data_IF_084984744702
#
_entry.id   IF_084984744702
#
_cell.length_a   1.000
_cell.length_b   1.000
_cell.length_c   1.000
_cell.angle_alpha   90.00
_cell.angle_beta   90.00
_cell.angle_gamma   90.00
#
_symmetry.space_group_name_H-M   'P 1'
#
loop_
_entity.id
_entity.type
_entity.pdbx_description
1 polymer ?
#
# COMPACT_ATOMS: atom_id res chain seq x y z
N UNK A 1 -8.44 -9.84 -17.84
CA UNK A 1 -9.13 -8.96 -17.95
C UNK A 1 -10.15 -9.04 -17.42
N UNK A 2 -10.88 -10.16 -18.11
CA UNK A 2 -12.13 -10.62 -17.34
C UNK A 2 -13.00 -10.61 -15.72
N UNK A 3 -12.04 -10.88 -14.64
CA UNK A 3 -11.83 -11.13 -13.29
C UNK A 3 -12.23 -9.61 -12.85
N UNK A 4 -10.83 -9.08 -13.26
CA UNK A 4 -10.46 -7.66 -13.06
C UNK A 4 -12.06 -6.81 -13.05
N UNK A 5 -12.52 -6.74 -14.93
CA UNK A 5 -14.14 -5.81 -14.80
C UNK A 5 -15.43 -6.17 -13.80
N UNK A 6 -15.35 -7.49 -13.03
CA UNK A 6 -16.50 -8.01 -12.23
C UNK A 6 -15.83 -7.13 -10.85
N UNK A 7 -14.57 -6.31 -10.82
CA UNK A 7 -14.70 -5.77 -9.36
C UNK A 7 -15.17 -4.60 -9.19
N UNK A 8 -16.26 -4.02 -8.96
CA UNK A 8 -17.58 -2.63 -9.22
C UNK A 8 -17.03 -1.53 -8.20
N UNK A 9 -16.06 -1.95 -7.26
CA UNK A 9 -14.95 -1.30 -6.81
C UNK A 9 -13.66 -0.82 -7.11
N UNK A 10 -13.20 -1.02 -8.17
CA UNK A 10 -11.86 -0.87 -8.88
C UNK A 10 -12.66 -0.30 -10.16
N UNK A 11 -11.89 0.64 -10.16
CA UNK A 11 -11.59 1.66 -11.38
C UNK A 11 -10.24 2.09 -11.95
N UNK A 12 -9.66 1.91 -13.31
CA UNK A 12 -8.61 2.42 -13.89
C UNK A 12 -8.84 3.90 -14.36
N UNK A 13 -7.24 4.15 -14.54
CA UNK A 13 -6.91 5.55 -15.19
C UNK A 13 -6.24 6.38 -14.09
N UNK A 14 -5.91 7.75 -14.62
CA UNK A 14 -5.56 8.66 -13.75
C UNK A 14 -6.58 9.32 -12.96
N UNK A 15 -6.64 9.18 -11.80
CA UNK A 15 -7.62 9.65 -10.85
C UNK A 15 -8.04 10.88 -10.73
N UNK A 16 -9.22 11.73 -11.01
CA UNK A 16 -9.95 13.10 -10.84
C UNK A 16 -10.23 13.00 -9.60
N UNK A 17 -8.62 13.70 -8.46
CA UNK A 17 -8.53 13.91 -7.86
C UNK A 17 -9.56 14.64 -7.07
N UNK A 18 -9.99 15.42 -7.31
CA UNK A 18 -10.73 17.00 -7.15
C UNK A 18 -12.29 16.97 -7.36
N UNK A 19 -12.15 15.91 -8.78
CA UNK A 19 -14.23 15.55 -8.57
C UNK A 19 -14.70 14.36 -7.74
N UNK A 20 -13.76 14.16 -7.05
CA UNK A 20 -13.80 12.66 -5.75
C UNK A 20 -13.96 13.42 -4.61
N UNK A 21 -13.28 14.60 -4.72
CA UNK A 21 -13.23 15.27 -3.31
C UNK A 21 -14.56 15.97 -3.25
N UNK A 22 -14.82 16.59 -4.44
CA UNK A 22 -16.15 17.45 -4.47
C UNK A 22 -16.98 16.15 -4.70
N UNK A 23 -17.12 15.14 -4.19
CA UNK A 23 -18.36 14.23 -4.19
C UNK A 23 -17.83 13.69 -2.57
N UNK A 24 -17.14 14.18 -1.79
CA UNK A 24 -17.21 14.56 -0.43
C UNK A 24 -16.41 12.39 0.13
N UNK A 25 -15.68 12.34 -0.69
CA UNK A 25 -14.93 11.13 -0.50
C UNK A 25 -13.61 11.57 -0.11
N UNK A 26 -13.23 10.86 0.91
CA UNK A 26 -11.80 11.12 1.47
C UNK A 26 -10.55 10.05 0.65
N UNK A 27 -9.57 10.53 0.00
CA UNK A 27 -8.77 9.86 -1.23
C UNK A 27 -7.68 9.83 0.04
N UNK A 28 -7.03 8.30 -0.16
CA UNK A 28 -5.85 8.22 0.57
C UNK A 28 -4.73 7.40 -0.86
N UNK A 29 -3.65 7.80 -0.31
CA UNK A 29 -2.82 6.18 -0.52
C UNK A 29 -2.33 6.10 0.09
N UNK A 30 -2.46 4.34 0.51
CA UNK A 30 -2.19 3.75 1.26
C UNK A 30 -0.74 2.95 1.33
N UNK A 31 -0.05 3.15 0.19
CA UNK A 31 1.77 3.06 0.46
C UNK A 31 2.16 4.47 -0.66
N UNK A 32 3.40 4.61 0.69
CA UNK A 32 4.00 5.31 0.23
C UNK A 32 5.54 5.61 1.12
N UNK A 33 6.64 5.50 0.24
CA UNK A 33 7.84 5.65 1.11
C UNK A 33 8.13 6.73 1.58
N UNK A 34 9.08 7.12 1.96
CA UNK A 34 9.90 8.46 2.45
C UNK A 34 11.88 7.83 2.48
N UNK A 35 12.19 8.84 2.59
CA UNK A 35 13.80 8.86 2.90
C UNK A 35 14.03 8.07 4.25
N UNK A 36 13.30 7.85 4.94
CA UNK A 36 13.21 6.76 6.00
C UNK A 36 13.85 5.54 6.02
N UNK A 37 13.80 5.05 5.09
CA UNK A 37 13.80 3.95 4.21
C UNK A 37 14.45 3.96 2.85
N UNK A 38 13.77 3.64 2.02
CA UNK A 38 14.17 3.72 0.58
C UNK A 38 13.91 4.98 -0.27
N UNK A 39 12.29 5.40 0.65
CA UNK A 39 12.21 6.63 -0.65
C UNK A 39 12.90 7.96 -1.02
N UNK A 40 13.14 8.75 -1.85
CA UNK A 40 13.82 9.83 -2.27
C UNK A 40 12.95 11.12 -1.78
N UNK A 41 11.82 10.96 -0.81
CA UNK A 41 11.33 12.50 -0.70
C UNK A 41 11.69 12.33 1.00
N UNK A 42 11.50 13.66 1.19
CA UNK A 42 11.01 13.42 2.97
C UNK A 42 9.81 13.34 3.74
N UNK A 43 9.65 13.12 4.27
CA UNK A 43 8.38 13.02 5.07
C UNK A 43 7.57 14.41 5.21
N UNK A 44 8.35 15.23 5.29
CA UNK A 44 7.32 16.36 4.88
C UNK A 44 7.48 16.70 3.26
N UNK A 45 8.18 16.61 2.80
CA UNK A 45 8.03 16.48 1.28
C UNK A 45 7.04 15.48 0.30
N UNK A 46 6.71 14.46 1.37
CA UNK A 46 5.41 13.70 0.85
C UNK A 46 4.01 14.28 1.22
N UNK A 47 4.28 14.72 2.49
CA UNK A 47 3.14 15.62 3.16
C UNK A 47 2.95 16.75 2.50
N UNK A 48 3.62 17.93 1.76
CA UNK A 48 3.30 18.43 0.99
C UNK A 48 2.88 18.07 -0.10
N UNK A 49 3.76 16.96 -1.07
CA UNK A 49 2.56 16.84 -2.20
C UNK A 49 1.45 16.49 -1.82
N UNK A 50 1.19 15.55 -0.61
CA UNK A 50 -0.53 14.91 -0.63
C UNK A 50 -1.38 16.08 -0.56
N UNK A 51 -0.99 17.48 0.09
CA UNK A 51 -1.64 18.72 0.07
C UNK A 51 -1.85 19.43 -1.08
N UNK A 52 -0.78 19.45 -1.76
CA UNK A 52 -1.08 19.68 -3.33
C UNK A 52 -1.84 19.28 -4.13
N UNK A 53 -2.27 17.83 -3.67
CA UNK A 53 -3.42 16.81 -4.14
C UNK A 53 -4.16 16.35 -4.13
N UNK A 54 -4.32 16.81 -2.77
CA UNK A 54 -5.94 17.03 -1.87
C UNK A 54 -6.00 15.79 -1.45
N UNK A 55 -5.22 14.93 -1.06
CA UNK A 55 -5.13 13.29 -0.67
C UNK A 55 -4.38 13.43 0.63
N UNK A 56 -5.02 12.25 1.31
CA UNK A 56 -4.34 11.69 2.52
C UNK A 56 -2.91 10.71 2.07
N UNK A 57 -2.61 10.60 2.85
CA UNK A 57 -1.20 8.96 2.79
C UNK A 57 -1.09 8.07 3.77
N UNK A 58 -0.75 6.82 3.42
CA UNK A 58 -0.24 6.58 4.67
C UNK A 58 1.01 5.95 4.05
N UNK A 59 2.27 6.47 5.10
CA UNK A 59 3.24 6.66 5.09
C UNK A 59 3.95 5.22 6.01
N UNK A 60 4.54 4.33 4.95
CA UNK A 60 4.98 2.92 5.27
C UNK A 60 6.23 2.45 5.15
N UNK A 61 7.34 3.43 5.32
CA UNK A 61 8.42 2.67 5.36
C UNK A 61 8.54 1.57 5.88
N UNK A 62 10.08 0.88 4.95
CA UNK A 62 10.12 -0.63 5.73
C UNK A 62 10.70 -0.60 6.85
N UNK A 63 10.20 -1.12 7.70
CA UNK A 63 10.30 -1.67 9.45
C UNK A 63 10.79 -0.67 9.83
N UNK A 64 10.32 0.71 9.83
CA UNK A 64 10.75 2.09 10.21
C UNK A 64 9.32 2.47 10.34
N UNK A 65 8.70 3.14 11.19
CA UNK A 65 7.92 4.41 12.06
C UNK A 65 8.21 5.86 11.93
N UNK A 66 9.69 5.97 11.63
CA UNK A 66 9.66 7.60 12.23
C UNK A 66 8.84 8.83 10.68
N UNK A 67 9.05 8.31 9.45
CA UNK A 67 8.41 9.21 8.35
C UNK A 67 6.86 9.00 9.54
N UNK A 68 6.19 8.14 9.26
CA UNK A 68 5.06 7.89 9.62
C UNK A 68 4.72 8.53 10.93
N UNK A 69 5.02 8.66 12.17
CA UNK A 69 4.95 8.93 13.44
C UNK A 69 5.23 11.00 13.22
N UNK A 70 6.27 11.33 12.42
CA UNK A 70 6.51 12.89 12.23
C UNK A 70 5.48 13.33 11.90
N UNK A 71 5.02 12.80 10.90
CA UNK A 71 3.91 13.33 9.41
C UNK A 71 2.81 13.61 10.18
N UNK A 72 2.48 12.91 11.05
CA UNK A 72 1.06 12.42 12.12
C UNK A 72 0.36 14.00 11.89
N UNK A 73 1.08 15.00 12.94
CA UNK A 73 0.60 16.29 13.62
C UNK A 73 1.36 16.93 12.02
N UNK A 74 1.21 17.04 11.06
CA UNK A 74 1.80 18.48 10.06
C UNK A 74 0.94 19.55 10.09
N UNK A 75 1.10 20.00 9.76
CA UNK A 75 1.15 22.08 9.68
C UNK A 75 -0.33 22.27 8.54
N UNK A 76 -0.32 21.04 8.16
CA UNK A 76 -1.01 21.21 7.00
C UNK A 76 -2.55 20.60 6.85
N UNK A 77 -2.69 19.96 8.23
CA UNK A 77 -3.86 19.04 8.33
C UNK A 77 -4.05 17.95 7.16
N UNK A 78 -3.27 17.34 6.61
CA UNK A 78 -3.12 16.27 5.64
C UNK A 78 -3.30 14.90 6.43
N UNK A 79 -4.77 14.22 5.89
CA UNK A 79 -4.74 13.27 7.02
C UNK A 79 -3.42 11.94 6.59
N UNK A 80 -2.61 12.03 7.62
CA UNK A 80 -1.45 11.06 7.39
C UNK A 80 -2.06 9.44 7.94
N UNK A 81 -2.46 8.52 7.39
CA UNK A 81 -2.19 6.90 8.54
C UNK A 81 -1.19 6.64 8.87
N UNK A 82 -0.67 6.54 10.53
CA UNK A 82 0.10 5.44 10.92
C UNK A 82 0.38 4.62 10.20
N UNK A 83 1.39 4.24 9.71
CA UNK A 83 1.78 2.64 9.03
C UNK A 83 3.04 2.33 8.93
N UNK A 84 3.16 1.02 8.30
CA UNK A 84 4.66 0.27 8.35
C UNK A 84 4.70 -0.48 7.15
N UNK A 85 5.00 -0.59 6.41
CA UNK A 85 5.83 -2.11 6.13
C UNK A 85 7.03 -3.05 6.57
N UNK A 86 5.95 -4.05 6.86
CA UNK A 86 7.03 -5.13 7.83
C UNK A 86 7.06 -6.29 6.28
N UNK A 87 8.88 -6.50 6.51
CA UNK A 87 9.08 -7.74 5.69
C UNK A 87 9.14 -9.09 6.83
N UNK A 88 8.47 -9.99 6.28
CA UNK A 88 8.78 -11.30 6.73
C UNK A 88 9.98 -12.35 6.18
N UNK A 89 10.55 -13.17 7.12
CA UNK A 89 11.41 -13.97 6.59
C UNK A 89 12.12 -14.86 5.51
N UNK A 90 10.81 -14.85 4.78
CA UNK A 90 10.19 -15.21 3.81
C UNK A 90 10.06 -14.19 2.66
N UNK A 91 10.14 -12.76 2.38
CA UNK A 91 10.33 -11.95 2.11
C UNK A 91 8.86 -11.24 1.34
N UNK A 92 7.84 -12.03 2.46
CA UNK A 92 6.52 -11.33 2.01
C UNK A 92 6.38 -10.09 2.69
N UNK A 93 5.89 -8.94 2.06
CA UNK A 93 5.57 -7.87 2.93
C UNK A 93 4.11 -7.34 3.21
N UNK A 94 3.99 -6.81 4.46
CA UNK A 94 2.54 -6.63 4.59
C UNK A 94 2.63 -5.28 5.27
N UNK A 95 1.61 -4.46 5.37
CA UNK A 95 0.97 -3.47 5.42
C UNK A 95 0.30 -2.98 6.60
N UNK A 96 0.72 -2.16 7.74
CA UNK A 96 -0.51 -2.32 8.89
C UNK A 96 -0.59 -0.65 8.51
N UNK A 97 -2.03 -0.76 8.99
CA UNK A 97 -2.53 0.35 9.01
C UNK A 97 -3.16 0.40 10.48
N UNK A 98 -2.80 1.84 11.29
CA UNK A 98 -3.39 2.05 12.35
C UNK A 98 -4.20 2.80 12.81
N UNK A 99 -5.25 2.92 13.89
CA UNK A 99 -5.83 4.48 14.20
C UNK A 99 -4.90 5.64 14.59
N UNK A 100 -3.76 5.76 15.62
CA UNK A 100 -3.04 6.45 15.64
C UNK A 100 -1.84 6.07 16.14
N UNK A 101 -1.17 7.16 16.26
CA UNK A 101 0.52 7.29 16.17
C UNK A 101 0.81 5.97 17.10
N UNK A 102 0.21 6.30 18.39
CA UNK A 102 0.69 5.75 19.89
C UNK A 102 0.49 4.06 19.06
N UNK A 103 -1.15 4.08 18.72
CA UNK A 103 -0.81 2.32 18.67
C UNK A 103 0.37 1.52 17.58
N UNK A 104 0.70 2.04 16.51
CA UNK A 104 1.82 2.16 15.98
C UNK A 104 3.04 1.87 16.89
N UNK A 105 3.46 3.14 17.58
CA UNK A 105 4.47 3.30 18.15
C UNK A 105 4.38 1.46 19.39
N UNK A 106 3.40 1.45 19.88
CA UNK A 106 3.16 0.25 20.86
C UNK A 106 3.93 -0.96 19.90
N UNK A 107 3.10 -1.38 18.58
CA UNK A 107 3.24 -2.31 17.68
C UNK A 107 5.08 -2.73 17.41
N UNK A 108 5.44 -1.42 16.76
CA UNK A 108 6.93 -1.22 16.71
C UNK A 108 7.56 -1.81 17.67
N UNK A 109 7.82 -0.89 18.99
CA UNK A 109 8.57 -1.34 20.13
C UNK A 109 8.36 -2.99 20.61
N UNK A 110 7.35 -3.49 20.21
CA UNK A 110 6.64 -5.25 20.96
C UNK A 110 7.42 -5.67 19.86
N UNK A 111 7.07 -5.34 19.06
CA UNK A 111 6.77 -7.10 17.70
C UNK A 111 7.86 -6.58 16.44
N UNK A 112 8.65 -5.62 16.07
CA UNK A 112 9.45 -5.01 15.01
C UNK A 112 10.70 -4.74 15.41
N UNK A 113 10.86 -4.02 16.24
CA UNK A 113 12.46 -2.79 16.81
C UNK A 113 13.24 -4.08 17.17
N UNK A 114 14.77 -4.39 16.32
CA UNK A 114 15.37 -5.43 16.83
C UNK A 114 15.09 -6.61 16.10
N UNK A 115 13.98 -7.16 15.56
CA UNK A 115 13.45 -8.06 14.37
C UNK A 115 12.96 -7.82 13.56
N UNK A 116 13.64 -7.42 12.55
CA UNK A 116 13.49 -6.42 11.25
C UNK A 116 13.59 -7.80 10.26
N UNK A 117 12.40 -8.55 9.39
CA UNK A 117 12.66 -9.15 8.54
C UNK A 117 13.12 -10.83 9.30
N UNK A 118 12.48 -10.69 10.76
CA UNK A 118 13.21 -12.13 11.10
C UNK A 118 11.74 -12.90 11.59
N UNK A 119 10.44 -12.35 11.46
CA UNK A 119 9.39 -12.86 11.57
C UNK A 119 9.01 -13.56 10.73
N UNK A 120 8.34 -14.87 10.74
CA UNK A 120 7.43 -15.27 9.69
C UNK A 120 5.89 -15.10 9.66
N UNK A 121 5.76 -15.57 7.96
CA UNK A 121 4.12 -14.69 7.97
C UNK A 121 3.09 -15.18 8.88
N UNK A 122 3.16 -16.41 9.43
CA UNK A 122 2.13 -16.65 10.24
C UNK A 122 1.94 -16.54 11.84
N UNK A 123 3.65 -15.58 12.11
CA UNK A 123 3.29 -14.79 13.19
C UNK A 123 3.11 -13.08 12.99
N UNK A 124 3.46 -12.81 11.73
CA UNK A 124 3.07 -11.42 11.88
C UNK A 124 1.34 -10.81 11.88
N UNK A 125 0.90 -12.62 10.17
CA UNK A 125 -0.98 -12.46 10.30
C UNK A 125 -1.34 -12.45 11.86
N UNK A 126 -0.71 -13.08 12.61
CA UNK A 126 -1.27 -13.55 13.98
C UNK A 126 -1.69 -12.30 15.35
N UNK A 127 -0.66 -11.02 14.84
CA UNK A 127 -0.55 -10.06 15.46
C UNK A 127 -1.76 -8.96 15.83
N UNK A 128 -2.69 -9.34 14.11
CA UNK A 128 -3.77 -8.58 14.66
C UNK A 128 -4.78 -9.03 15.45
N UNK A 129 -4.09 -10.21 16.32
CA UNK A 129 -5.25 -10.57 17.41
C UNK A 129 -5.28 -10.04 18.69
N UNK A 130 -3.57 -8.94 18.99
CA UNK A 130 -3.03 -8.21 19.89
C UNK A 130 -3.29 -6.73 19.71
N UNK A 131 -3.24 -6.49 18.06
CA UNK A 131 -3.06 -4.90 18.20
C UNK A 131 -4.22 -4.48 16.72
N UNK A 132 -4.85 -3.32 17.66
CA UNK A 132 -6.18 -2.70 16.84
C UNK A 132 -5.53 -2.02 14.71
N UNK A 133 -5.44 -3.00 14.18
CA UNK A 133 -4.73 -2.35 13.31
C UNK A 133 -5.37 -3.13 12.12
N UNK A 134 -5.68 -2.32 10.82
CA UNK A 134 -5.80 -3.47 9.54
C UNK A 134 -4.67 -3.85 8.99
N UNK A 135 -4.44 -4.97 8.45
CA UNK A 135 -3.50 -5.47 7.34
C UNK A 135 -3.49 -5.67 6.35
N UNK A 136 -2.91 -5.44 5.20
CA UNK A 136 -3.00 -5.63 4.11
C UNK A 136 -1.70 -6.53 3.50
N UNK A 137 -1.60 -7.44 2.67
CA UNK A 137 -0.77 -8.17 2.13
C UNK A 137 -0.26 -7.04 1.10
N UNK A 138 1.16 -6.38 1.35
CA UNK A 138 1.53 -5.67 -0.07
C UNK A 138 2.08 -6.52 -1.17
N UNK A 139 1.66 -6.07 -2.37
CA UNK A 139 2.05 -6.52 -3.55
C UNK A 139 2.24 -8.28 -4.18
N UNK A 140 0.98 -8.88 -3.26
CA UNK A 140 1.51 -10.11 -3.12
C UNK A 140 1.58 -11.34 -4.18
N UNK A 141 1.54 -10.67 -5.43
CA UNK A 141 1.92 -11.18 -6.95
C UNK A 141 3.32 -10.68 -7.71
N UNK A 142 4.25 -9.83 -6.94
CA UNK A 142 5.24 -8.87 -7.12
C UNK A 142 6.12 -9.29 -6.26
N UNK A 143 6.37 -10.20 -5.33
CA UNK A 143 7.64 -10.39 -4.05
C UNK A 143 8.31 -11.71 -4.83
N UNK A 144 9.91 -11.83 -5.46
CA UNK A 144 10.37 -12.82 -5.36
C UNK A 144 10.75 -13.93 -4.66
N UNK A 145 10.80 -15.10 -5.41
CA UNK A 145 10.65 -15.38 -6.71
C UNK A 145 9.18 -15.97 -7.13
N UNK A 146 8.92 -14.45 -7.90
CA UNK A 146 7.54 -14.67 -8.98
C UNK A 146 7.38 -16.14 -9.96
N UNK A 147 8.03 -17.26 -9.22
CA UNK A 147 7.84 -18.35 -10.42
C UNK A 147 6.55 -19.13 -10.28
N UNK A 148 5.38 -19.23 -11.00
CA UNK A 148 4.52 -19.71 -11.51
C UNK A 148 4.27 -21.04 -10.19
N UNK A 149 5.79 -21.99 -10.02
CA UNK A 149 5.71 -22.50 -8.55
C UNK A 149 5.32 -22.29 -7.27
N UNK A 150 6.37 -20.76 -6.88
CA UNK A 150 6.29 -20.15 -5.98
C UNK A 150 4.99 -19.48 -5.54
N UNK A 151 3.87 -19.20 -6.23
CA UNK A 151 2.75 -19.13 -6.25
C UNK A 151 1.75 -19.92 -5.84
N UNK A 152 1.49 -21.27 -6.74
CA UNK A 152 1.00 -22.62 -5.79
C UNK A 152 1.32 -23.17 -4.78
N UNK A 153 2.58 -22.83 -4.27
CA UNK A 153 2.95 -22.82 -2.93
C UNK A 153 2.34 -22.13 -1.73
N UNK A 154 2.42 -20.73 -1.90
CA UNK A 154 1.70 -19.44 -1.37
C UNK A 154 -0.05 -19.64 -1.33
N UNK A 155 -0.44 -20.04 -2.26
CA UNK A 155 -1.99 -20.25 -2.16
C UNK A 155 -2.48 -21.76 -1.06
N UNK A 156 -1.05 -22.34 -0.65
CA UNK A 156 -1.43 -23.43 0.44
C UNK A 156 -1.31 -22.93 1.87
N UNK A 157 0.02 -22.54 1.89
CA UNK A 157 0.52 -21.99 3.52
C UNK A 157 -0.41 -20.85 3.88
N UNK A 158 -0.61 -19.50 3.04
CA UNK A 158 -1.03 -18.49 3.95
C UNK A 158 -2.88 -18.57 4.54
N UNK A 159 -2.86 -19.06 5.47
CA UNK A 159 -4.16 -19.05 6.21
C UNK A 159 -4.89 -16.97 6.07
N UNK A 160 -5.09 -17.34 4.69
CA UNK A 160 -6.12 -15.99 3.98
C UNK A 160 -7.45 -15.44 4.53
N UNK A 161 -7.91 -16.42 5.66
CA UNK A 161 -8.47 -15.60 6.93
C UNK A 161 -7.84 -14.51 7.51
N UNK A 162 -7.21 -14.84 7.75
CA UNK A 162 -5.91 -14.06 8.82
C UNK A 162 -5.92 -12.48 8.19
N UNK A 163 -5.89 -12.72 7.01
CA UNK A 163 -5.62 -11.05 6.24
C UNK A 163 -6.82 -10.32 6.06
N UNK A 164 -7.08 -9.42 6.25
CA UNK A 164 -8.26 -8.13 6.17
C UNK A 164 -8.56 -7.94 4.83
N UNK A 165 -7.59 -7.34 3.88
CA UNK A 165 -7.00 -6.67 2.88
C UNK A 165 -6.09 -7.38 2.16
N UNK A 166 -6.25 -7.16 0.33
CA UNK A 166 -5.13 -7.30 -0.18
C UNK A 166 -4.61 -5.90 -1.51
N UNK A 167 -3.58 -5.72 -1.40
CA UNK A 167 -3.02 -4.86 -2.14
C UNK A 167 -3.46 -5.01 -3.70
N UNK A 168 -4.32 -4.81 -4.09
CA UNK A 168 -5.31 -5.09 -5.47
C UNK A 168 -4.30 -4.01 -6.58
N UNK A 169 -4.30 -2.51 -6.60
CA UNK A 169 -3.82 -2.58 -7.49
C UNK A 169 -2.23 -1.37 -6.53
N UNK A 170 -1.31 -1.96 -6.85
CA UNK A 170 0.68 -1.16 -6.73
C UNK A 170 0.35 -0.29 -7.95
N UNK A 171 0.97 0.80 -7.72
CA UNK A 171 1.48 1.84 -8.78
C UNK A 171 2.88 0.97 -9.63
N UNK A 172 3.11 0.23 -8.82
CA UNK A 172 4.64 -0.12 -9.43
C UNK A 172 4.55 -1.42 -10.29
N UNK A 173 3.34 -2.42 -9.69
CA UNK A 173 3.50 -3.93 -9.64
C UNK A 173 2.74 -4.02 -11.38
N UNK A 174 3.17 -5.05 -11.51
CA UNK A 174 2.84 -5.29 -13.48
C UNK A 174 1.26 -5.88 -13.64
N UNK A 175 0.75 -6.20 -14.90
CA UNK A 175 -0.28 -6.39 -15.07
C UNK A 175 -0.80 -8.09 -14.77
N UNK A 176 -0.04 -8.70 -14.54
CA UNK A 176 0.02 -9.95 -14.30
C UNK A 176 -0.44 -10.30 -12.50
N UNK A 177 0.07 -9.03 -11.51
CA UNK A 177 -0.22 -8.87 -9.99
C UNK A 177 -1.69 -9.07 -9.75
N UNK A 178 -2.00 -8.17 -10.74
CA UNK A 178 -3.55 -7.31 -10.72
C UNK A 178 -4.91 -8.32 -10.66
N UNK A 179 -4.55 -9.31 -11.76
CA UNK A 179 -5.68 -11.03 -12.38
C UNK A 179 -5.59 -11.60 -11.11
N UNK A 180 -4.19 -11.76 -10.82
CA UNK A 180 -4.12 -12.70 -9.93
C UNK A 180 -4.43 -12.45 -8.15
N UNK A 181 -4.74 -11.40 -7.89
CA UNK A 181 -4.54 -11.13 -6.45
C UNK A 181 -6.64 -10.24 -6.54
N UNK A 182 -7.18 -9.95 -7.68
CA UNK A 182 -8.01 -9.81 -8.59
C UNK A 182 -8.65 -11.24 -8.05
N UNK A 183 -8.58 -12.34 -8.95
CA UNK A 183 -9.16 -13.33 -8.47
C UNK A 183 -8.97 -13.98 -7.20
N UNK A 184 -8.44 -13.56 -6.20
CA UNK A 184 -8.17 -13.93 -4.89
C UNK A 184 -8.99 -13.66 -4.07
N UNK A 185 -8.86 -11.82 -4.39
CA UNK A 185 -10.36 -11.40 -3.32
C UNK A 185 -11.81 -11.95 -3.79
N UNK A 186 -12.43 -11.93 -5.65
CA UNK A 186 -13.10 -12.58 -5.95
C UNK A 186 -13.97 -14.00 -4.96
N UNK A 187 -12.65 -14.92 -5.10
CA UNK A 187 -12.53 -16.39 -4.43
C UNK A 187 -12.55 -16.10 -2.70
N UNK A 188 -12.26 -15.03 -2.20
CA UNK A 188 -12.40 -15.28 -0.96
C UNK A 188 -13.08 -13.98 -0.30
N UNK A 189 -13.82 -13.37 -1.42
CA UNK A 189 -14.06 -11.89 -0.64
C UNK A 189 -13.79 -11.29 0.07
N UNK A 190 -12.40 -10.51 0.05
CA UNK A 190 -11.60 -10.26 0.77
C UNK A 190 -12.07 -8.37 0.69
N UNK A 191 -11.57 -7.68 1.84
CA UNK A 191 -11.57 -6.12 1.35
C UNK A 191 -10.31 -6.36 0.39
N UNK A 192 -10.12 -4.89 0.73
CA UNK A 192 -8.89 -4.43 -0.83
C UNK A 192 -8.42 -2.96 -0.69
N UNK A 193 -7.33 -3.05 -0.61
CA UNK A 193 -6.70 -1.78 -0.90
C UNK A 193 -6.05 -1.33 -2.65
N UNK A 194 -5.59 0.34 -2.82
CA UNK A 194 -4.04 0.26 -3.57
C UNK A 194 -3.70 1.64 -2.81
N UNK A 195 -2.04 1.53 -3.68
CA UNK A 195 -1.13 2.40 -3.03
C UNK A 195 -0.57 2.62 -4.43
N UNK A 196 -0.09 3.46 -4.38
CA UNK A 196 1.48 3.94 -5.56
C UNK A 196 2.47 3.11 -5.31
N UNK A 197 2.53 2.60 -4.34
CA UNK A 197 4.12 2.55 -3.85
C UNK A 197 5.41 3.52 -3.90
N UNK A 198 5.05 4.54 -3.19
CA UNK A 198 5.51 5.85 -3.98
C UNK A 198 6.99 5.73 -3.34
N UNK A 199 8.09 5.93 -3.98
CA UNK A 199 9.32 5.29 -3.70
C UNK A 199 9.93 7.59 -4.22
N UNK A 200 9.06 7.86 -4.90
CA UNK A 200 9.41 9.40 -5.15
C UNK A 200 7.91 10.63 -6.20
N UNK A 201 8.48 11.48 -5.62
CA UNK A 201 7.33 12.60 -5.43
C UNK A 201 5.98 12.48 -6.15
N UNK A 202 6.86 12.04 -7.76
CA UNK A 202 5.89 11.94 -8.80
C UNK A 202 5.06 10.85 -9.09
N UNK A 203 5.12 9.99 -7.77
CA UNK A 203 4.27 8.25 -7.80
C UNK A 203 3.22 8.70 -7.08
N UNK A 204 3.22 9.61 -5.78
CA UNK A 204 2.17 9.69 -5.00
C UNK A 204 1.27 10.12 -5.80
N UNK A 205 -0.23 9.49 -5.19
CA UNK A 205 -1.53 10.04 -5.53
C UNK A 205 -1.83 9.46 -7.07
N UNK A 206 -1.02 8.27 -7.44
CA UNK A 206 -1.28 7.79 -8.56
C UNK A 206 -2.32 6.30 -8.57
N UNK A 207 -2.48 6.04 -7.49
CA UNK A 207 -3.07 5.19 -6.76
C UNK A 207 -3.70 5.76 -5.62
N UNK A 208 -5.28 5.23 -5.46
CA UNK A 208 -5.63 6.04 -4.39
C UNK A 208 -7.14 4.96 -3.92
N UNK A 209 -6.66 4.71 -2.83
CA UNK A 209 -8.15 3.69 -1.75
C UNK A 209 -8.83 5.19 -1.40
N UNK A 210 -10.47 4.98 -1.58
CA UNK A 210 -11.43 6.19 -1.25
C UNK A 210 -12.18 5.75 -0.74
N UNK A 211 -13.06 6.59 -0.10
CA UNK A 211 -14.43 6.08 0.62
C UNK A 211 -14.89 7.62 1.08
N UNK A 212 -15.94 7.41 1.68
CA UNK A 212 -17.31 8.48 2.61
C UNK A 212 -16.83 8.27 3.94
N UNK A 213 -15.62 9.48 4.50
CA UNK A 213 -15.37 8.79 5.99
C UNK A 213 -14.66 10.55 6.50
N UNK A 214 -15.09 10.89 7.89
CA UNK A 214 -14.45 11.90 8.68
C UNK A 214 -13.48 12.27 8.82
N UNK A 215 -13.31 10.75 9.38
CA UNK A 215 -11.19 10.81 9.72
C UNK A 215 -10.99 9.39 9.37
N UNK A 216 -9.79 8.89 9.67
CA UNK A 216 -9.08 8.08 9.35
C UNK A 216 -8.97 6.95 9.62
N UNK A 217 -10.26 6.61 11.03
CA UNK A 217 -10.74 5.28 12.27
C UNK A 217 -11.87 4.88 11.05
N UNK A 218 -12.80 6.15 10.53
CA UNK A 218 -13.85 6.11 9.64
C UNK A 218 -13.34 5.15 8.78
N UNK A 219 -12.58 5.96 8.05
CA UNK A 219 -11.82 5.53 6.63
C UNK A 219 -11.43 3.89 6.69
N UNK A 220 -10.31 3.87 7.68
CA UNK A 220 -10.15 2.46 7.80
C UNK A 220 -11.19 1.34 8.55
N UNK A 221 -12.37 1.57 9.18
CA UNK A 221 -13.55 0.66 8.92
C UNK A 221 -14.25 0.46 7.72
N UNK A 222 -14.17 1.90 6.60
CA UNK A 222 -14.60 1.61 5.47
C UNK A 222 -14.06 0.44 4.61
N UNK A 223 -12.48 0.36 4.97
CA UNK A 223 -11.95 -0.18 4.22
C UNK A 223 -12.43 -1.91 3.91
N UNK A 224 -12.27 -1.98 6.24
CA UNK A 224 -12.57 -3.28 6.59
C UNK A 224 -13.37 -4.26 6.23
N UNK A 225 -14.76 -2.87 6.38
CA UNK A 225 -16.37 -3.52 5.49
C UNK A 225 -16.35 -3.47 4.10
N UNK A 226 -15.19 -3.12 3.36
CA UNK A 226 -15.02 -3.53 2.26
C UNK A 226 -16.66 -2.32 0.94
N UNK A 227 -16.15 -1.14 1.48
CA UNK A 227 -16.70 0.02 1.24
C UNK A 227 -16.20 0.97 0.87
N UNK A 228 -14.87 0.81 0.62
CA UNK A 228 -13.91 1.60 0.20
C UNK A 228 -13.81 0.98 -1.20
N UNK A 229 -12.97 2.21 -1.73
CA UNK A 229 -12.98 1.88 -3.88
C UNK A 229 -11.35 2.07 -3.70
N UNK A 230 -10.81 1.84 -4.99
CA UNK A 230 -9.78 2.33 -5.59
C UNK A 230 -9.85 2.39 -6.62
N UNK A 231 -9.16 3.22 -7.26
CA UNK A 231 -8.45 4.12 -8.52
C UNK A 231 -7.32 3.81 -8.86
N UNK A 232 -6.98 3.88 -10.03
CA UNK A 232 -5.45 4.53 -10.05
C UNK A 232 -4.69 4.05 -11.66
N UNK A 233 -3.63 4.57 -11.93
CA UNK A 233 -2.78 3.97 -13.03
C UNK A 233 -1.49 3.55 -12.69
N UNK A 234 -1.18 2.39 -13.19
CA UNK A 234 0.25 1.74 -13.35
C UNK A 234 1.09 2.49 -13.03
N UNK A 235 2.45 2.46 -13.29
CA UNK A 235 3.43 3.55 -14.38
C UNK A 235 3.57 2.41 -15.43
N UNK A 236 3.47 3.17 -16.71
CA UNK A 236 3.67 2.66 -17.88
C UNK A 236 5.53 2.71 -18.06
N UNK A 237 5.66 1.62 -18.04
CA UNK A 237 7.21 1.99 -18.15
C UNK A 237 7.88 2.25 -19.43
N UNK A 238 7.23 1.87 -20.43
CA UNK A 238 7.54 2.28 -22.10
C UNK A 238 7.74 4.26 -22.04
N UNK A 239 6.54 4.57 -21.45
CA UNK A 239 6.19 6.11 -21.39
C UNK A 239 7.27 6.58 -20.35
N UNK A 240 7.72 5.70 -19.23
CA UNK A 240 8.70 6.07 -18.17
C UNK A 240 10.22 6.42 -18.74
N UNK A 241 10.55 5.05 -19.36
CA UNK A 241 11.51 4.66 -20.47
C UNK A 241 11.69 5.86 -21.05
N UNK A 242 10.78 6.63 -22.14
CA UNK A 242 10.62 7.26 -23.00
C UNK A 242 11.31 8.87 -22.88
N UNK A 243 10.49 9.15 -20.95
CA UNK A 243 11.41 10.65 -20.28
C UNK A 243 12.55 10.56 -19.99
N UNK A 244 13.21 9.88 -20.12
CA UNK A 244 14.39 9.42 -18.95
C UNK A 244 15.71 8.70 -19.19
N UNK A 245 17.02 9.45 -19.35
CA UNK A 245 18.15 9.12 -19.82
C UNK A 245 18.43 7.94 -19.56
N UNK A 246 19.00 6.80 -20.16
CA UNK A 246 19.32 5.60 -20.58
C UNK A 246 19.81 4.66 -19.06
N UNK A 247 20.86 5.33 -18.66
CA UNK A 247 21.47 4.86 -17.07
C UNK A 247 19.92 4.77 -16.20
N UNK A 248 19.62 5.83 -16.25
CA UNK A 248 18.19 6.15 -15.01
C UNK A 248 17.11 4.98 -15.53
N UNK A 249 16.74 4.87 -16.95
CA UNK A 249 15.96 3.92 -17.13
C UNK A 249 16.41 2.35 -16.49
N UNK A 250 17.86 1.89 -16.88
CA UNK A 250 18.41 0.97 -16.49
C UNK A 250 18.05 0.33 -15.02
N UNK A 251 18.43 1.25 -14.27
CA UNK A 251 18.78 1.24 -12.88
C UNK A 251 17.29 1.29 -12.46
N UNK A 252 16.10 1.75 -12.99
CA UNK A 252 14.79 1.67 -12.49
C UNK A 252 14.08 0.25 -13.24
N UNK A 253 14.45 -0.11 -13.97
CA UNK A 253 14.06 -1.53 -14.80
C UNK A 253 14.29 -2.61 -13.91
N UNK A 254 16.06 -2.50 -13.53
CA UNK A 254 15.98 -3.65 -12.40
C UNK A 254 15.72 -3.09 -11.05
N UNK A 255 14.85 -2.15 -10.86
CA UNK A 255 13.95 -1.96 -9.40
C UNK A 255 12.75 -2.53 -9.37
N UNK A 256 11.91 -2.25 -11.34
CA UNK A 256 10.90 -3.04 -10.89
C UNK A 256 10.63 -4.82 -11.67
N UNK A 257 11.67 -4.75 -11.59
CA UNK A 257 11.97 -6.32 -11.67
C UNK A 257 12.50 -6.93 -10.62
N UNK A 258 12.47 -6.38 -9.34
CA UNK A 258 12.79 -7.00 -8.18
C UNK A 258 10.97 -7.00 -7.41
N UNK A 259 10.36 -6.44 -8.19
CA UNK A 259 8.42 -6.36 -7.77
C UNK A 259 7.92 -6.66 -8.77
#
# INVERSE_FOLDING_TARGET
MWVVNQLKRLSYGRPDLDLLARKGYMLVDMHVHTNVSDGTCSPNAVVQRAKELGIGVAISDHDKILGSVKSYDNEYNVPVIPSIEVEANTGEHFLYYFGTPEELKVFYKDEIKGRECRRSVFELLDLKKRYNCLVSWAHPAGAPPNTWFSWRKKKITFNLKKIDCLELLNGLAGVQHLEKVASWIMKHRKAFTGGSDAHEKAQIGRVVTYAKAKNIQEFLEKVRKKQARVIGERINFLRFAAKYPFKLVFAKFNYFMKF
#
